data_IF_826450841310
#
_entry.id   IF_826450841310
#
_cell.length_a   1.000
_cell.length_b   1.000
_cell.length_c   1.000
_cell.angle_alpha   90.00
_cell.angle_beta   90.00
_cell.angle_gamma   90.00
#
_symmetry.space_group_name_H-M   'P 1'
#
loop_
_entity.id
_entity.type
_entity.pdbx_description
1 polymer ?
#
# COMPACT_ATOMS: atom_id res chain seq x y z
N UNK A 1 -23.67 -0.71 -2.10
CA UNK A 1 -24.01 0.46 -0.93
C UNK A 1 -23.15 0.12 0.21
N UNK A 2 -22.94 1.32 1.10
CA UNK A 2 -22.22 0.84 2.11
C UNK A 2 -20.56 -0.05 1.98
N UNK A 3 -19.88 0.02 1.63
CA UNK A 3 -18.75 0.09 0.83
C UNK A 3 -18.03 -1.10 0.51
N UNK A 4 -19.14 -2.02 -0.07
CA UNK A 4 -19.24 -3.01 -0.76
C UNK A 4 -18.38 -3.16 -2.01
N UNK A 5 -18.57 -2.04 -2.91
CA UNK A 5 -17.63 -1.91 -3.70
C UNK A 5 -15.90 -2.14 -3.34
N UNK A 6 -15.76 -1.08 -2.17
CA UNK A 6 -14.28 -0.72 -2.02
C UNK A 6 -13.96 -2.38 -0.63
N UNK A 7 -14.74 -3.25 -0.40
CA UNK A 7 -14.43 -4.34 0.02
C UNK A 7 -14.05 -5.52 -1.11
N UNK A 8 -15.00 -5.81 -2.43
CA UNK A 8 -14.45 -6.59 -3.49
C UNK A 8 -13.12 -6.41 -3.90
N UNK A 9 -13.06 -4.91 -4.02
CA UNK A 9 -12.07 -4.35 -4.70
C UNK A 9 -11.08 -4.59 -3.92
N UNK A 10 -10.71 -4.90 -2.33
CA UNK A 10 -10.06 -4.65 -1.36
C UNK A 10 -9.27 -6.27 -1.45
N UNK A 11 -10.62 -7.27 -1.10
CA UNK A 11 -11.01 -8.79 -1.38
C UNK A 11 -9.76 -9.09 -2.64
N UNK A 12 -9.83 -8.24 -3.51
CA UNK A 12 -9.25 -9.13 -4.86
C UNK A 12 -7.55 -8.67 -4.64
N UNK A 13 -7.21 -7.59 -4.19
CA UNK A 13 -6.43 -7.29 -3.45
C UNK A 13 -5.64 -8.83 -2.89
N UNK A 14 -6.39 -9.10 -1.74
CA UNK A 14 -5.96 -9.64 -1.10
C UNK A 14 -5.68 -11.10 -1.85
N UNK A 15 -6.61 -12.12 -2.59
CA UNK A 15 -6.78 -13.10 -2.82
C UNK A 15 -5.34 -13.07 -4.09
N UNK A 16 -4.98 -11.95 -4.99
CA UNK A 16 -4.27 -11.78 -5.59
C UNK A 16 -2.71 -12.14 -4.60
N UNK A 17 -2.62 -11.60 -3.69
CA UNK A 17 -1.51 -11.86 -2.85
C UNK A 17 -1.29 -13.28 -2.40
N UNK A 18 -2.59 -13.75 -1.68
CA UNK A 18 -2.45 -14.62 -1.37
C UNK A 18 -2.69 -16.37 -2.11
N UNK A 19 -2.55 -15.87 -3.66
CA UNK A 19 -2.17 -16.81 -4.59
C UNK A 19 -1.27 -16.79 -4.86
N UNK A 20 -0.07 -15.69 -4.98
CA UNK A 20 1.10 -15.41 -5.36
C UNK A 20 2.61 -15.58 -4.57
N UNK A 21 1.87 -15.38 -3.21
CA UNK A 21 2.84 -15.23 -1.92
C UNK A 21 4.35 -15.82 -2.37
N UNK A 22 3.79 -17.05 -2.64
CA UNK A 22 5.21 -18.16 -2.26
C UNK A 22 5.99 -18.68 -3.59
N UNK A 23 5.60 -17.33 -5.09
CA UNK A 23 6.01 -16.81 -6.11
C UNK A 23 7.75 -16.86 -6.25
N UNK A 24 8.65 -17.84 -7.00
CA UNK A 24 9.78 -17.87 -6.87
C UNK A 24 10.44 -16.24 -7.43
N UNK A 25 11.30 -16.09 -6.08
CA UNK A 25 12.31 -14.47 -6.23
C UNK A 25 11.74 -13.89 -5.99
N UNK A 26 10.49 -13.68 -5.69
CA UNK A 26 9.74 -12.60 -5.00
C UNK A 26 8.85 -13.07 -4.11
N UNK A 27 9.60 -13.90 -3.05
CA UNK A 27 9.09 -14.37 -1.69
C UNK A 27 8.88 -13.09 -0.98
N UNK A 28 10.63 -12.32 -0.64
CA UNK A 28 10.52 -11.53 0.00
C UNK A 28 9.50 -9.84 -0.28
N UNK A 29 9.32 -9.76 -1.37
CA UNK A 29 8.31 -8.48 -1.91
C UNK A 29 7.24 -8.97 -1.31
N UNK A 30 6.92 -10.30 -1.08
CA UNK A 30 5.06 -10.70 -1.25
C UNK A 30 5.06 -10.68 0.39
N UNK A 31 6.16 -10.74 1.30
CA UNK A 31 6.43 -11.04 2.42
C UNK A 31 5.87 -9.40 3.15
N UNK A 32 7.05 -8.49 2.10
CA UNK A 32 6.74 -6.73 2.77
C UNK A 32 5.07 -6.63 2.36
N UNK A 33 4.69 -7.11 1.23
CA UNK A 33 3.29 -6.42 0.73
C UNK A 33 2.38 -6.71 2.17
N UNK A 34 2.52 -7.89 2.48
CA UNK A 34 1.25 -8.62 2.99
C UNK A 34 1.36 -8.03 4.82
N UNK A 35 3.01 -7.49 5.48
CA UNK A 35 3.20 -6.45 6.52
C UNK A 35 2.17 -5.78 6.28
N UNK A 36 2.78 -5.04 5.31
CA UNK A 36 2.24 -3.83 4.87
C UNK A 36 0.85 -3.31 4.39
N UNK A 37 -0.26 -4.50 4.02
CA UNK A 37 -1.79 -4.97 3.92
C UNK A 37 -1.95 -4.68 5.95
N UNK A 38 -1.43 -5.49 6.53
CA UNK A 38 -1.85 -5.58 7.74
C UNK A 38 -1.17 -4.12 8.61
N UNK A 39 -0.25 -3.47 8.43
CA UNK A 39 -0.60 -2.30 8.90
C UNK A 39 -1.70 -0.99 8.22
N UNK A 40 -1.57 -1.27 7.13
CA UNK A 40 -2.89 -0.42 6.76
C UNK A 40 -4.46 -0.84 7.04
N UNK A 41 -4.46 -2.34 7.48
CA UNK A 41 -5.90 -2.30 8.28
C UNK A 41 -6.10 -2.39 9.28
N UNK A 42 -5.16 -2.55 10.19
CA UNK A 42 -5.19 -1.73 11.71
C UNK A 42 -5.10 -0.23 11.28
N UNK A 43 -4.50 0.24 10.52
CA UNK A 43 -4.72 1.59 10.61
C UNK A 43 -5.97 2.29 10.18
N UNK A 44 -6.74 1.79 9.45
CA UNK A 44 -8.33 1.39 9.16
C UNK A 44 -9.23 1.70 10.83
N UNK A 45 -8.79 0.22 11.04
CA UNK A 45 -9.62 -0.02 12.58
C UNK A 45 -9.55 1.24 13.33
N UNK A 46 -8.05 1.44 13.86
CA UNK A 46 -7.16 2.56 14.39
C UNK A 46 -8.46 4.05 14.28
N UNK A 47 -8.34 4.48 12.79
CA UNK A 47 -8.78 5.71 12.23
C UNK A 47 -10.38 5.54 12.49
N UNK A 48 -10.98 4.53 12.04
CA UNK A 48 -12.65 4.59 12.24
C UNK A 48 -13.16 4.35 14.00
N UNK A 49 -12.29 3.96 15.02
CA UNK A 49 -12.60 4.53 16.29
C UNK A 49 -12.55 6.26 16.27
N UNK A 50 -11.73 6.54 15.63
CA UNK A 50 -11.55 8.29 15.60
C UNK A 50 -12.65 8.82 15.29
N UNK A 51 -13.69 8.83 14.40
CA UNK A 51 -14.65 9.20 13.64
C UNK A 51 -15.92 9.48 14.70
N UNK A 52 -15.69 9.29 15.86
CA UNK A 52 -16.38 9.84 16.86
C UNK A 52 -16.48 11.15 17.20
N UNK A 53 -15.27 11.23 17.21
CA UNK A 53 -14.53 13.08 17.20
C UNK A 53 -15.01 13.76 16.16
N UNK A 54 -15.43 14.89 16.27
CA UNK A 54 -15.92 15.90 15.20
C UNK A 54 -14.31 16.61 14.68
N UNK A 55 -14.46 16.25 12.87
CA UNK A 55 -13.19 17.20 12.12
C UNK A 55 -11.91 15.22 12.24
N UNK A 56 -12.07 14.44 13.04
CA UNK A 56 -10.87 13.56 13.22
C UNK A 56 -11.26 12.78 11.37
N UNK A 57 -12.07 12.24 11.01
CA UNK A 57 -12.26 12.29 10.27
C UNK A 57 -11.38 12.68 8.98
N UNK A 58 -11.56 13.90 8.62
CA UNK A 58 -10.98 15.11 7.95
C UNK A 58 -9.22 15.09 8.09
N UNK A 59 -8.78 15.12 9.28
CA UNK A 59 -7.44 15.40 9.16
C UNK A 59 -6.47 14.03 8.56
N UNK A 60 -7.34 13.20 8.25
CA UNK A 60 -6.47 11.49 7.95
C UNK A 60 -7.30 10.84 6.40
N UNK A 61 -8.09 12.05 6.31
CA UNK A 61 -8.55 11.93 4.66
C UNK A 61 -7.59 11.46 3.14
N UNK A 62 -6.69 12.84 3.43
CA UNK A 62 -6.04 12.27 2.19
C UNK A 62 -4.77 11.59 2.72
N UNK A 63 -4.63 10.99 3.91
CA UNK A 63 -3.33 9.80 4.06
C UNK A 63 -3.81 8.71 4.01
N UNK A 64 -5.14 8.61 3.93
CA UNK A 64 -5.78 6.85 4.28
C UNK A 64 -6.01 7.07 2.59
N UNK A 65 -6.28 7.89 1.27
CA UNK A 65 -6.42 8.11 0.26
C UNK A 65 -4.81 8.03 -0.15
N UNK A 66 -3.87 8.26 0.23
CA UNK A 66 -2.29 7.60 -0.39
C UNK A 66 -1.89 6.61 -0.17
N UNK A 67 -2.31 6.42 1.06
CA UNK A 67 -1.93 5.02 2.00
C UNK A 67 -2.89 3.89 0.81
N UNK A 68 -4.02 3.89 0.41
CA UNK A 68 -4.60 3.16 -0.40
C UNK A 68 -4.13 3.43 -1.58
N UNK A 69 -3.58 3.98 -2.19
CA UNK A 69 -3.26 4.07 -3.61
C UNK A 69 -2.02 3.31 -3.68
N UNK A 70 -1.03 3.50 -2.53
CA UNK A 70 0.10 2.68 -2.28
C UNK A 70 0.22 1.31 -2.47
N UNK A 71 -0.97 0.69 -1.94
CA UNK A 71 -1.33 -0.70 -1.48
C UNK A 71 -1.45 -1.04 -2.98
N UNK A 72 -2.55 -0.22 -4.17
CA UNK A 72 -2.92 -0.84 -5.45
C UNK A 72 -2.05 -0.77 -6.17
N UNK A 73 -0.87 0.02 -6.34
CA UNK A 73 0.35 0.27 -6.82
C UNK A 73 0.94 -0.76 -6.83
N UNK A 74 1.26 -0.99 -5.50
CA UNK A 74 2.18 -2.36 -4.76
C UNK A 74 1.60 -3.71 -5.60
N UNK A 75 -0.01 -4.04 -5.67
CA UNK A 75 -0.23 -5.00 -6.38
C UNK A 75 0.18 -5.25 -7.47
N UNK A 76 -0.28 -4.04 -8.95
CA UNK A 76 0.13 -3.84 -10.34
C UNK A 76 1.32 -4.13 -10.41
N UNK A 77 2.33 -3.40 -9.51
CA UNK A 77 3.47 -3.63 -9.97
C UNK A 77 4.19 -5.42 -9.92
N UNK A 78 3.68 -5.89 -8.89
CA UNK A 78 4.11 -7.54 -8.48
C UNK A 78 3.50 -8.05 -9.21
N UNK A 79 2.27 -7.50 -9.77
CA UNK A 79 1.57 -8.58 -11.21
C UNK A 79 2.40 -8.26 -12.33
N UNK A 80 2.91 -7.21 -12.27
CA UNK A 80 3.88 -6.66 -13.68
C UNK A 80 5.16 -7.39 -13.58
N UNK A 81 5.76 -7.58 -12.36
CA UNK A 81 6.88 -8.39 -11.91
C UNK A 81 6.72 -9.83 -12.42
N UNK A 82 5.53 -10.47 -11.82
CA UNK A 82 5.18 -12.18 -12.31
C UNK A 82 5.34 -12.23 -13.43
N UNK A 83 4.33 -11.65 -14.53
CA UNK A 83 4.76 -11.79 -15.76
C UNK A 83 5.94 -11.04 -16.47
N UNK A 84 6.27 -10.63 -15.90
CA UNK A 84 7.82 -10.04 -16.47
C UNK A 84 8.50 -11.35 -16.14
N UNK A 85 8.82 -11.55 -15.12
CA UNK A 85 9.48 -12.98 -14.94
C UNK A 85 9.40 -13.78 -15.58
N UNK A 86 8.77 -14.48 -15.73
CA UNK A 86 7.99 -15.62 -16.60
C UNK A 86 8.23 -15.66 -17.86
N UNK A 87 8.51 -14.15 -18.50
CA UNK A 87 8.91 -14.13 -19.69
C UNK A 87 10.32 -13.97 -19.80
N UNK A 88 11.22 -13.33 -18.77
CA UNK A 88 12.80 -13.83 -18.95
C UNK A 88 12.76 -15.13 -18.86
N UNK A 89 12.13 -15.85 -18.26
CA UNK A 89 12.57 -17.00 -18.20
C UNK A 89 12.05 -17.99 -19.86
N UNK A 90 11.12 -17.57 -20.07
CA UNK A 90 10.65 -18.14 -21.70
C UNK A 90 12.16 -17.75 -22.61
N UNK A 91 12.48 -16.27 -22.47
CA UNK A 91 13.11 -15.64 -23.64
C UNK A 91 14.78 -16.11 -23.59
N UNK A 92 14.95 -16.29 -22.33
CA UNK A 92 16.20 -15.86 -21.76
C UNK A 92 17.19 -14.51 -21.47
N UNK A 93 18.30 -14.57 -21.25
CA UNK A 93 18.70 -13.52 -20.55
C UNK A 93 19.58 -12.62 -22.03
N UNK A 94 19.63 -13.60 -22.76
CA UNK A 94 20.34 -12.30 -24.07
C UNK A 94 19.56 -12.13 -25.00
N UNK A 95 18.25 -12.10 -25.01
CA UNK A 95 17.09 -11.79 -25.65
C UNK A 95 17.18 -10.31 -25.57
N UNK A 96 16.64 -9.22 -27.09
CA UNK A 96 16.53 -8.02 -26.39
C UNK A 96 15.79 -7.09 -25.88
N UNK A 97 14.54 -7.85 -25.50
CA UNK A 97 13.17 -7.63 -24.46
C UNK A 97 14.25 -8.07 -23.19
N UNK A 98 14.98 -8.35 -22.91
CA UNK A 98 15.03 -8.53 -21.55
C UNK A 98 15.42 -7.75 -20.67
N UNK A 99 15.89 -6.61 -21.11
CA UNK A 99 15.96 -5.43 -20.63
C UNK A 99 15.11 -4.77 -19.91
N UNK A 100 13.56 -4.81 -21.05
CA UNK A 100 12.62 -4.09 -20.53
C UNK A 100 11.45 -5.02 -19.56
N UNK A 101 11.57 -6.64 -19.14
CA UNK A 101 11.16 -7.46 -18.58
C UNK A 101 12.05 -7.21 -17.33
N UNK A 102 13.43 -6.93 -17.08
CA UNK A 102 14.06 -6.80 -16.07
C UNK A 102 13.99 -5.50 -15.31
N UNK A 103 13.21 -4.40 -15.87
CA UNK A 103 13.28 -3.04 -15.61
C UNK A 103 12.22 -2.98 -15.08
N UNK A 104 10.58 -4.02 -15.25
CA UNK A 104 9.64 -4.03 -14.36
C UNK A 104 10.17 -4.95 -13.26
N UNK A 105 10.59 -5.72 -13.47
CA UNK A 105 10.90 -6.89 -11.71
C UNK A 105 12.01 -6.16 -10.91
N UNK A 106 12.82 -4.99 -11.19
CA UNK A 106 13.42 -4.00 -10.44
C UNK A 106 12.27 -2.61 -10.15
N UNK A 107 11.36 -2.36 -10.86
CA UNK A 107 10.65 -1.09 -10.40
C UNK A 107 9.59 -1.69 -9.44
N UNK A 108 8.83 -3.05 -9.82
CA UNK A 108 8.00 -3.83 -8.53
C UNK A 108 9.38 -3.91 -7.13
N UNK A 109 10.72 -4.23 -7.40
CA UNK A 109 11.09 -4.71 -6.04
C UNK A 109 11.58 -3.45 -5.35
N UNK A 110 11.79 -2.42 -5.93
CA UNK A 110 12.08 -0.64 -5.47
C UNK A 110 10.90 -0.58 -4.44
N UNK A 111 9.78 -0.57 -5.69
CA UNK A 111 8.27 0.29 -4.86
C UNK A 111 8.01 -0.49 -3.46
N UNK A 112 8.28 -2.07 -3.82
CA UNK A 112 8.13 -2.58 -2.34
C UNK A 112 8.64 -2.57 -1.25
N UNK A 113 10.24 -2.50 -1.64
CA UNK A 113 11.20 -2.36 -0.30
C UNK A 113 11.44 -1.06 0.11
N UNK A 114 10.91 0.26 -0.60
CA UNK A 114 11.09 1.14 -0.36
C UNK A 114 9.75 1.99 -0.45
N UNK A 115 8.49 1.96 -0.49
CA UNK A 115 7.85 2.79 -0.37
C UNK A 115 6.41 2.13 0.45
N UNK A 116 6.31 0.71 0.40
CA UNK A 116 5.30 0.43 1.39
C UNK A 116 5.24 0.15 2.48
N UNK A 117 6.73 0.41 3.25
CA UNK A 117 7.22 -0.03 4.46
C UNK A 117 6.70 1.62 4.95
N UNK A 118 6.37 2.63 4.13
CA UNK A 118 5.42 3.50 4.68
C UNK A 118 4.66 3.77 5.37
N UNK A 119 3.75 2.35 5.48
CA UNK A 119 2.37 2.12 5.49
C UNK A 119 2.72 1.72 7.53
N UNK A 120 3.61 1.32 7.80
CA UNK A 120 4.07 1.19 8.95
C UNK A 120 4.04 2.37 9.94
N UNK A 121 4.66 3.62 9.07
CA UNK A 121 4.47 4.95 9.60
C UNK A 121 3.55 5.54 9.84
N UNK A 122 2.25 5.56 8.74
CA UNK A 122 0.77 5.86 8.78
C UNK A 122 0.48 5.27 9.71
N UNK A 123 0.24 4.23 9.69
CA UNK A 123 -0.16 2.95 11.71
C UNK A 123 0.68 3.94 12.08
N UNK A 124 1.71 4.28 12.79
CA UNK A 124 1.49 5.30 13.84
C UNK A 124 1.15 6.53 13.79
N UNK A 125 1.37 7.67 12.85
CA UNK A 125 0.59 8.95 13.08
C UNK A 125 -0.95 8.50 13.06
N UNK A 126 -1.25 7.72 13.20
CA UNK A 126 -2.60 6.60 13.31
C UNK A 126 -2.85 6.75 15.05
N UNK A 127 -2.16 5.90 15.57
CA UNK A 127 -2.54 4.95 16.80
C UNK A 127 -1.92 6.50 17.62
N UNK A 128 -1.27 7.81 16.92
CA UNK A 128 -1.13 8.61 18.13
C UNK A 128 -2.21 9.47 18.23
N UNK A 129 -3.25 9.26 17.26
CA UNK A 129 -5.14 9.80 17.74
C UNK A 129 -4.82 11.81 18.08
N UNK A 130 -3.70 12.35 17.27
CA UNK A 130 -3.58 13.52 17.47
C UNK A 130 -4.65 14.64 16.98
N UNK A 131 -5.49 15.50 17.86
CA UNK A 131 -6.32 16.64 17.72
C UNK A 131 -5.79 17.65 18.07
N UNK A 132 -4.36 18.22 17.70
CA UNK A 132 -3.74 19.57 18.20
C UNK A 132 -4.05 20.65 17.08
N UNK A 133 -4.51 19.87 15.78
CA UNK A 133 -5.18 20.79 14.92
C UNK A 133 -6.29 21.42 15.11
N UNK A 134 -7.08 20.64 15.15
CA UNK A 134 -8.57 20.97 16.07
C UNK A 134 -8.88 21.69 17.33
N UNK A 135 -7.89 21.25 18.09
CA UNK A 135 -8.07 21.60 19.73
C UNK A 135 -7.20 23.50 19.97
N UNK A 136 -6.45 23.50 18.85
CA UNK A 136 -5.66 25.06 18.86
C UNK A 136 -6.61 25.94 18.80
N UNK A 137 -5.97 27.05 19.51
CA UNK A 137 -6.87 28.33 19.37
C UNK A 137 -6.68 28.90 18.40
N UNK A 138 -7.82 29.49 17.01
CA UNK A 138 -7.50 30.29 15.88
C UNK A 138 -6.14 31.24 15.80
N UNK A 139 -6.12 31.73 16.87
CA UNK A 139 -5.79 33.05 17.03
C UNK A 139 -3.87 32.56 17.15
N UNK A 140 -3.41 31.94 17.09
CA UNK A 140 -2.68 31.66 17.16
C UNK A 140 -1.48 31.59 15.34
N UNK A 141 -2.59 31.24 14.64
CA UNK A 141 -2.55 31.39 13.46
C UNK A 141 -2.79 32.53 12.52
N UNK A 142 -3.07 33.80 12.96
CA UNK A 142 -3.17 35.09 13.19
C UNK A 142 -1.50 35.62 12.51
N UNK A 143 -1.07 36.09 11.83
CA UNK A 143 -0.05 36.48 10.95
C UNK A 143 -0.15 37.93 10.81
#
# INVERSE_FOLDING_TARGET
KKGEIFAAWMKHIIDFVAANKDAAGLETEFAIYNEAMRNYNEALKVMTGLFATPGMAQTYATRVLHATGKIWAGKLLLEMALIAQKKIDEIGKDNFDYTFYAGKVASARFYIKNIMPDLAAFLEVCKNADDTCIEVAEEIFYV
#
